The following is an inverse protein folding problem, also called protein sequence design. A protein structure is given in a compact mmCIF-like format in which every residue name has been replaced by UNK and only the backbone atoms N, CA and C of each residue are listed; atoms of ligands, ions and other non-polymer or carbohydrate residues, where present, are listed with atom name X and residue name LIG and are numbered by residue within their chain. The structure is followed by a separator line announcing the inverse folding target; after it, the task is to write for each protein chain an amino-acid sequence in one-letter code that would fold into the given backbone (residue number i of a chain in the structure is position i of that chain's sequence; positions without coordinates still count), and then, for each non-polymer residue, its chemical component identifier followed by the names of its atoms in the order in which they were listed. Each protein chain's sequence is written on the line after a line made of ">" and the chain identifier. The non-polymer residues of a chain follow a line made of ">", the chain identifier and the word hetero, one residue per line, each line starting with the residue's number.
data_IF_840423027166
#
_entry.id   IF_840423027166
#
_cell.length_a   1.000
_cell.length_b   1.000
_cell.length_c   1.000
_cell.angle_alpha   90.00
_cell.angle_beta   90.00
_cell.angle_gamma   90.00
#
_symmetry.space_group_name_H-M   'P 1'
#
loop_
_entity.id
_entity.type
_entity.pdbx_description
1 polymer ?
#
# COMPACT_ATOMS: atom_id res chain seq x y z
N UNK A 1 25.36 6.89 -10.47
CA UNK A 1 26.31 8.64 -9.51
C UNK A 1 24.86 8.80 -9.66
N UNK A 2 24.93 9.67 -8.65
CA UNK A 2 23.72 11.05 -7.90
C UNK A 2 24.17 12.24 -8.52
N UNK A 3 23.18 12.80 -9.87
CA UNK A 3 23.31 13.68 -10.04
C UNK A 3 23.18 14.93 -9.28
N UNK A 4 24.44 15.58 -9.24
CA UNK A 4 24.07 16.94 -7.99
C UNK A 4 23.61 18.51 -8.36
N UNK A 5 22.91 18.27 -9.49
CA UNK A 5 22.13 19.19 -10.66
C UNK A 5 21.13 19.29 -10.31
N UNK A 6 21.06 17.91 -10.08
CA UNK A 6 19.41 17.31 -10.49
C UNK A 6 18.73 18.34 -9.26
N UNK A 7 17.89 19.42 -9.81
CA UNK A 7 16.54 19.51 -8.98
C UNK A 7 15.17 18.55 -8.12
N UNK A 8 16.09 18.63 -7.02
CA UNK A 8 15.32 17.68 -6.26
C UNK A 8 13.98 18.23 -5.54
N UNK A 9 12.57 17.54 -6.33
CA UNK A 9 11.39 18.10 -5.65
C UNK A 9 11.38 18.13 -4.41
N UNK A 10 10.96 19.15 -3.16
CA UNK A 10 10.22 18.79 -1.87
C UNK A 10 8.66 19.09 -2.00
N UNK A 11 7.85 17.85 -1.94
CA UNK A 11 6.49 17.87 -1.48
C UNK A 11 6.04 17.76 0.11
N UNK A 12 4.89 18.66 0.10
CA UNK A 12 4.60 18.71 1.17
C UNK A 12 2.93 18.00 1.06
N UNK A 13 2.43 16.76 1.37
CA UNK A 13 1.50 15.86 1.30
C UNK A 13 0.75 16.02 2.93
N UNK A 14 -0.31 16.49 2.72
CA UNK A 14 -1.39 17.07 3.61
C UNK A 14 -3.26 17.02 3.10
N UNK A 15 -4.09 17.37 4.65
CA UNK A 15 -5.10 17.37 3.90
C UNK A 15 -5.41 18.71 3.08
N UNK A 16 -6.57 18.58 2.39
CA UNK A 16 -6.95 19.98 1.23
C UNK A 16 -7.53 21.39 2.51
N UNK A 17 -7.57 20.98 3.62
CA UNK A 17 -7.60 21.51 4.59
C UNK A 17 -6.85 22.09 5.26
N UNK A 18 -5.72 22.10 5.17
CA UNK A 18 -4.32 22.38 6.10
C UNK A 18 -4.20 23.55 5.74
N UNK A 19 -3.77 24.59 6.49
CA UNK A 19 -3.18 25.85 6.62
C UNK A 19 -2.58 26.11 5.67
N UNK A 20 -1.47 25.52 5.13
CA UNK A 20 -0.48 25.77 4.65
C UNK A 20 -1.27 26.25 2.84
N UNK A 21 -2.43 25.61 2.36
CA UNK A 21 -2.48 25.51 0.87
C UNK A 21 -3.30 27.02 1.54
N UNK A 22 -3.43 27.68 2.66
CA UNK A 22 -4.04 28.98 2.75
C UNK A 22 -3.06 30.54 2.62
N UNK A 23 -1.58 29.83 2.29
CA UNK A 23 -1.06 30.90 1.97
C UNK A 23 -0.64 31.34 1.03
N UNK A 24 -0.24 32.25 0.68
CA UNK A 24 -0.23 33.37 -0.93
C UNK A 24 1.09 33.72 -1.16
N UNK A 25 1.78 33.78 -0.13
CA UNK A 25 3.13 34.74 -0.68
C UNK A 25 4.36 33.81 -0.55
N UNK A 26 5.32 33.34 -0.59
CA UNK A 26 6.61 32.95 -0.82
C UNK A 26 7.28 33.35 0.52
N UNK A 27 7.15 34.28 1.15
CA UNK A 27 7.62 34.65 2.63
C UNK A 27 6.97 34.00 3.48
N UNK A 28 5.36 33.64 3.26
CA UNK A 28 4.57 33.07 4.51
C UNK A 28 5.09 31.48 4.77
N UNK A 29 5.38 31.00 2.99
CA UNK A 29 5.31 29.89 3.02
C UNK A 29 6.59 29.25 3.95
N UNK A 30 7.87 30.33 3.37
CA UNK A 30 9.03 30.33 4.16
C UNK A 30 8.78 30.27 5.48
N UNK A 31 8.17 31.16 6.04
CA UNK A 31 8.09 31.46 7.41
C UNK A 31 7.73 30.23 7.84
N UNK A 32 6.35 29.66 7.51
CA UNK A 32 5.70 28.41 7.97
C UNK A 32 7.02 27.10 7.75
N UNK A 33 7.78 26.89 7.17
CA UNK A 33 8.65 25.89 6.77
C UNK A 33 9.26 25.87 8.15
N UNK A 34 9.88 27.22 8.34
CA UNK A 34 11.16 27.60 9.11
C UNK A 34 10.52 27.23 10.92
N UNK A 35 9.36 27.64 11.25
CA UNK A 35 8.61 27.21 12.34
C UNK A 35 8.23 25.43 12.18
N UNK A 36 7.56 24.83 11.25
CA UNK A 36 7.49 23.57 11.09
C UNK A 36 8.82 22.89 11.26
N UNK A 37 9.61 22.97 10.84
CA UNK A 37 11.44 22.61 10.75
C UNK A 37 12.21 23.66 11.41
N UNK A 38 12.44 23.77 12.64
CA UNK A 38 13.37 24.93 13.16
C UNK A 38 15.02 24.34 12.95
N UNK A 39 14.54 22.83 12.86
CA UNK A 39 16.52 22.24 12.69
C UNK A 39 16.84 22.99 11.07
N UNK A 40 15.67 23.19 9.87
CA UNK A 40 16.40 23.18 8.76
C UNK A 40 16.74 25.05 8.63
N UNK A 41 17.96 25.09 7.74
CA UNK A 41 17.71 26.92 7.66
C UNK A 41 17.22 27.25 6.06
N UNK A 42 15.99 27.27 6.50
CA UNK A 42 14.92 27.86 5.64
C UNK A 42 15.07 29.27 5.51
N UNK A 43 15.40 29.93 6.49
CA UNK A 43 15.34 31.57 6.55
C UNK A 43 16.67 32.34 7.45
N UNK A 44 17.91 31.72 7.49
CA UNK A 44 19.64 32.38 7.90
C UNK A 44 20.46 31.38 7.03
N UNK A 45 21.05 32.94 6.85
CA UNK A 45 21.97 32.64 6.16
C UNK A 45 22.49 32.44 4.35
N UNK A 46 23.68 32.34 4.39
CA UNK A 46 24.09 32.43 2.63
C UNK A 46 24.01 31.00 2.38
N UNK A 47 23.36 30.08 2.86
CA UNK A 47 23.09 28.77 2.47
C UNK A 47 21.52 28.62 2.36
N UNK A 48 20.66 28.83 2.03
CA UNK A 48 19.71 28.49 1.91
C UNK A 48 19.23 27.47 1.29
N UNK A 49 18.52 26.04 2.06
CA UNK A 49 18.09 24.68 1.00
C UNK A 49 17.00 25.33 0.01
N UNK A 50 16.56 26.21 -0.17
CA UNK A 50 15.74 26.64 -1.00
C UNK A 50 15.62 27.72 -1.55
N UNK A 51 15.88 28.17 -2.79
CA UNK A 51 15.75 29.52 -3.56
C UNK A 51 14.93 30.27 -3.37
N UNK A 52 14.45 31.41 -3.11
CA UNK A 52 14.06 32.30 -2.64
C UNK A 52 12.62 32.65 -3.81
N UNK A 53 13.08 32.41 -5.33
CA UNK A 53 11.59 32.08 -6.57
C UNK A 53 10.72 30.87 -6.05
N UNK A 54 11.31 29.58 -5.61
CA UNK A 54 10.85 28.44 -5.38
C UNK A 54 9.59 28.72 -4.31
N UNK A 55 9.80 29.33 -3.22
CA UNK A 55 8.50 29.84 -2.12
C UNK A 55 7.67 30.37 -3.02
N UNK A 56 7.81 31.32 -3.97
CA UNK A 56 6.77 32.37 -4.56
C UNK A 56 6.29 30.90 -5.89
N UNK A 57 6.83 30.24 -6.17
CA UNK A 57 6.54 29.28 -7.26
C UNK A 57 5.63 28.21 -6.28
N UNK A 58 5.83 27.77 -4.94
CA UNK A 58 5.23 26.92 -4.10
C UNK A 58 3.40 27.61 -3.61
N UNK A 59 3.84 28.78 -3.31
CA UNK A 59 2.82 29.55 -2.69
C UNK A 59 1.27 30.28 -4.06
N UNK A 60 1.69 30.39 -5.17
CA UNK A 60 0.93 30.04 -6.06
C UNK A 60 0.71 28.91 -6.81
N UNK A 61 1.14 27.99 -6.41
CA UNK A 61 0.78 26.30 -7.35
C UNK A 61 -0.93 26.00 -6.52
N UNK A 62 -1.29 25.39 -7.32
CA UNK A 62 -2.53 24.64 -7.15
C UNK A 62 -2.41 23.70 -6.62
N UNK A 63 -1.11 22.99 -6.21
CA UNK A 63 -0.62 21.68 -5.82
C UNK A 63 -1.86 20.79 -7.13
N UNK A 64 -1.60 19.39 -6.58
CA UNK A 64 -1.82 17.74 -7.12
C UNK A 64 -2.63 17.18 -5.95
N UNK A 65 -3.69 16.34 -6.15
CA UNK A 65 -4.17 15.43 -5.27
C UNK A 65 -3.73 13.75 -5.98
N UNK A 66 -3.27 12.60 -4.81
CA UNK A 66 -3.04 11.65 -5.20
C UNK A 66 -4.41 10.99 -6.09
N UNK A 67 -4.00 10.03 -7.00
CA UNK A 67 -5.27 9.17 -7.29
C UNK A 67 -5.91 8.41 -6.75
N UNK A 68 -7.15 8.27 -6.54
CA UNK A 68 -7.56 6.87 -5.77
C UNK A 68 -7.02 5.51 -5.82
N UNK A 69 -6.80 5.16 -5.05
CA UNK A 69 -6.21 3.30 -5.46
C UNK A 69 -7.67 2.86 -6.32
N UNK A 70 -7.43 2.54 -7.92
CA UNK A 70 -8.06 2.09 -8.60
C UNK A 70 -6.91 1.53 -9.74
N UNK A 71 -7.64 0.32 -10.06
CA UNK A 71 -7.04 -0.38 -11.57
C UNK A 71 -8.40 -0.73 -12.54
N UNK A 72 -7.42 -1.04 -14.07
CA UNK A 72 -8.22 -1.23 -14.55
C UNK A 72 -9.15 -2.61 -14.38
N UNK A 73 -9.85 -2.79 -15.59
CA UNK A 73 -10.67 -4.43 -15.16
C UNK A 73 -9.65 -5.54 -16.04
N UNK A 74 -9.75 -4.55 -17.58
CA UNK A 74 -8.91 -5.22 -18.32
C UNK A 74 -7.24 -5.39 -18.28
N UNK A 75 -6.37 -6.34 -18.97
CA UNK A 75 -5.25 -5.05 -18.72
C UNK A 75 -4.46 -5.81 -20.54
N UNK A 76 -5.35 -5.77 -21.07
CA UNK A 76 -5.39 -6.54 -22.75
C UNK A 76 -6.35 -7.08 -23.71
N UNK A 77 -6.58 -6.20 -24.94
CA UNK A 77 -7.41 -6.69 -25.64
C UNK A 77 -6.79 -6.80 -27.04
N UNK A 78 -7.63 -7.68 -27.83
CA UNK A 78 -6.76 -8.05 -29.06
C UNK A 78 -7.43 -8.62 -30.29
N UNK A 79 -7.42 -8.03 -31.81
CA UNK A 79 -8.56 -8.72 -32.60
C UNK A 79 -8.25 -10.46 -32.96
N UNK A 80 -9.41 -10.55 -33.40
CA UNK A 80 -9.88 -12.21 -33.88
C UNK A 80 -9.90 -13.63 -32.85
N UNK A 81 -9.72 -12.98 -31.44
CA UNK A 81 -9.54 -14.04 -30.51
C UNK A 81 -8.67 -14.80 -30.31
N UNK A 82 -8.65 -15.68 -28.97
CA UNK A 82 -7.12 -16.06 -28.62
C UNK A 82 -6.30 -17.13 -29.48
N UNK A 83 -6.99 -17.67 -30.84
CA UNK A 83 -6.59 -18.62 -31.84
C UNK A 83 -6.44 -18.20 -33.01
N UNK A 84 -6.28 -16.46 -33.36
CA UNK A 84 -6.21 -15.80 -34.34
C UNK A 84 -5.46 -14.52 -34.43
N UNK A 85 -4.79 -14.17 -33.29
CA UNK A 85 -4.68 -12.26 -32.43
C UNK A 85 -3.82 -12.13 -33.77
N UNK A 86 -3.61 -10.95 -34.68
CA UNK A 86 -2.30 -10.95 -35.52
C UNK A 86 -2.47 -9.44 -34.77
N UNK A 87 -3.14 -8.59 -34.07
CA UNK A 87 -2.92 -7.09 -33.33
C UNK A 87 -3.60 -7.04 -32.07
N UNK A 88 -3.02 -6.33 -30.89
CA UNK A 88 -3.54 -6.08 -29.90
C UNK A 88 -2.71 -4.83 -29.08
N UNK A 89 -3.70 -4.89 -28.25
CA UNK A 89 -3.63 -3.50 -27.02
C UNK A 89 -3.20 -4.19 -25.46
N UNK A 90 -2.01 -3.50 -25.19
CA UNK A 90 -1.79 -4.35 -23.97
C UNK A 90 -1.27 -2.99 -22.99
N UNK A 91 -1.83 -3.08 -21.84
CA UNK A 91 -1.64 -1.49 -20.51
C UNK A 91 -0.74 -2.32 -19.76
N UNK A 92 -0.12 -1.63 -18.77
CA UNK A 92 0.88 -1.32 -18.35
C UNK A 92 1.16 0.05 -17.56
N UNK A 93 1.77 -0.53 -16.55
CA UNK A 93 2.08 0.23 -15.01
C UNK A 93 0.81 1.31 -14.77
N UNK A 94 1.06 2.60 -14.75
CA UNK A 94 -0.42 3.75 -14.23
C UNK A 94 -1.03 3.53 -14.91
N UNK A 95 -1.36 2.84 -16.12
CA UNK A 95 -2.85 2.74 -17.25
C UNK A 95 -3.23 1.12 -16.21
N UNK A 96 -2.53 0.15 -15.83
CA UNK A 96 -3.91 -0.74 -15.11
C UNK A 96 -4.07 -0.28 -13.68
N UNK A 97 -3.01 -0.07 -13.07
CA UNK A 97 -3.00 0.39 -11.59
C UNK A 97 -2.22 1.29 -11.13
N UNK A 98 -3.36 2.44 -10.23
CA UNK A 98 -2.91 3.56 -9.78
C UNK A 98 -3.06 3.97 -8.61
N UNK A 99 -2.25 4.29 -7.65
CA UNK A 99 -2.30 4.34 -5.97
C UNK A 99 -1.62 5.78 -5.99
N UNK A 100 -1.93 6.17 -4.63
CA UNK A 100 -0.84 6.84 -3.77
C UNK A 100 0.39 6.16 -3.58
N UNK A 101 1.40 7.05 -3.33
CA UNK A 101 2.85 6.28 -3.44
C UNK A 101 3.06 5.78 -2.70
N UNK A 102 2.40 5.58 -0.87
CA UNK A 102 2.72 5.40 0.40
C UNK A 102 2.95 4.03 0.84
N UNK A 103 3.21 3.00 -0.53
CA UNK A 103 3.83 1.67 -0.40
C UNK A 103 4.83 1.47 -0.97
N UNK A 104 5.50 2.80 -1.67
CA UNK A 104 6.77 2.66 -2.82
C UNK A 104 6.85 1.54 -4.01
N UNK A 105 5.20 0.99 -4.05
CA UNK A 105 5.43 -0.08 -5.18
C UNK A 105 5.07 0.69 -6.24
N UNK A 106 4.54 1.69 -7.09
CA UNK A 106 4.21 2.42 -8.36
C UNK A 106 4.81 1.50 -9.07
N UNK A 107 6.35 2.34 -9.44
CA UNK A 107 7.47 2.01 -10.68
C UNK A 107 7.61 0.75 -10.07
N UNK A 108 8.14 0.13 -9.10
CA UNK A 108 8.87 -1.06 -9.17
C UNK A 108 7.64 -2.14 -9.84
N UNK A 109 6.08 -1.88 -9.75
CA UNK A 109 5.24 -2.41 -10.15
C UNK A 109 4.90 -2.44 -11.65
N UNK A 110 4.87 -1.59 -12.24
CA UNK A 110 4.78 -1.31 -13.51
C UNK A 110 6.39 -1.65 -14.52
N UNK A 111 7.21 -1.79 -13.73
CA UNK A 111 8.73 -2.38 -14.82
C UNK A 111 8.47 -4.20 -14.50
N UNK A 112 7.63 -4.52 -13.10
CA UNK A 112 6.88 -5.63 -12.86
C UNK A 112 5.78 -6.25 -14.69
N UNK A 113 4.75 -5.16 -14.58
CA UNK A 113 4.12 -5.11 -15.81
C UNK A 113 4.95 -5.87 -17.36
N UNK A 114 6.23 -5.04 -17.25
CA UNK A 114 6.74 -4.99 -18.50
C UNK A 114 7.36 -6.80 -18.72
N UNK A 115 8.04 -7.01 -17.60
CA UNK A 115 8.60 -8.33 -17.22
C UNK A 115 7.93 -9.31 -17.05
N UNK A 116 6.36 -9.09 -16.70
CA UNK A 116 5.36 -9.91 -17.39
C UNK A 116 4.43 -10.34 -18.36
N UNK A 117 4.61 -9.14 -19.24
CA UNK A 117 3.92 -8.92 -20.30
C UNK A 117 4.85 -9.29 -21.95
N UNK A 118 6.33 -9.18 -21.37
CA UNK A 118 7.23 -10.26 -22.25
C UNK A 118 7.76 -11.54 -22.15
N UNK A 119 7.15 -11.87 -20.92
CA UNK A 119 7.32 -13.20 -20.73
C UNK A 119 6.32 -14.22 -21.37
N UNK A 120 5.04 -13.23 -21.29
CA UNK A 120 3.44 -13.76 -22.09
C UNK A 120 4.38 -14.03 -23.73
N UNK A 121 4.65 -12.89 -24.10
CA UNK A 121 4.93 -12.46 -25.95
C UNK A 121 6.18 -13.58 -25.71
N UNK A 122 6.88 -14.25 -25.31
CA UNK A 122 8.00 -15.18 -25.59
C UNK A 122 8.11 -16.20 -24.92
N UNK A 123 7.43 -16.50 -24.07
CA UNK A 123 6.85 -17.99 -23.63
C UNK A 123 8.47 -18.06 -22.76
N UNK A 124 9.56 -17.39 -22.04
CA UNK A 124 10.81 -17.38 -21.66
C UNK A 124 10.98 -16.53 -20.42
N UNK A 125 12.33 -17.12 -19.36
CA UNK A 125 12.50 -15.64 -18.70
C UNK A 125 13.41 -15.08 -19.14
N UNK A 126 13.62 -13.98 -18.76
CA UNK A 126 14.21 -12.12 -19.43
C UNK A 126 15.53 -12.80 -19.21
N UNK A 127 15.91 -13.12 -17.99
CA UNK A 127 17.45 -13.17 -17.29
C UNK A 127 17.88 -13.97 -17.57
N UNK A 128 17.43 -15.68 -17.65
CA UNK A 128 17.93 -16.75 -17.96
C UNK A 128 17.73 -17.47 -18.99
N UNK A 129 16.39 -16.90 -20.24
CA UNK A 129 16.53 -17.69 -21.19
C UNK A 129 15.94 -18.48 -21.31
N UNK A 130 15.66 -19.29 -19.89
CA UNK A 130 14.66 -20.75 -19.89
C UNK A 130 13.59 -20.82 -20.21
N UNK A 131 12.80 -21.72 -20.81
CA UNK A 131 11.64 -21.79 -20.78
C UNK A 131 10.93 -22.36 -19.59
N UNK A 132 10.01 -21.47 -18.75
CA UNK A 132 9.63 -22.48 -17.97
C UNK A 132 8.69 -23.73 -17.90
N UNK A 133 8.89 -24.49 -17.21
CA UNK A 133 8.21 -25.32 -16.59
C UNK A 133 6.67 -25.30 -17.00
N UNK A 134 6.18 -25.77 -18.14
CA UNK A 134 5.02 -26.11 -18.59
C UNK A 134 4.55 -24.61 -19.26
N UNK A 135 5.47 -23.83 -19.75
CA UNK A 135 4.70 -22.70 -20.44
C UNK A 135 5.59 -23.13 -21.92
N UNK A 136 4.39 -23.37 -22.71
CA UNK A 136 4.67 -23.30 -23.98
C UNK A 136 5.02 -21.91 -24.64
N UNK A 137 5.81 -21.65 -25.99
CA UNK A 137 5.23 -20.22 -26.54
C UNK A 137 4.39 -20.14 -27.02
N UNK A 138 3.34 -19.24 -26.82
CA UNK A 138 2.38 -18.79 -27.40
C UNK A 138 2.19 -18.85 -28.74
N UNK A 139 1.26 -19.37 -29.15
CA UNK A 139 1.36 -19.65 -31.25
C UNK A 139 0.49 -18.80 -31.71
N UNK A 140 0.19 -17.78 -30.75
CA UNK A 140 0.13 -16.69 -31.46
C UNK A 140 -0.33 -15.20 -30.07
N UNK A 141 -0.47 -13.96 -30.75
CA UNK A 141 -0.34 -12.60 -30.10
C UNK A 141 -1.67 -12.55 -29.22
N UNK A 142 -2.89 -13.16 -29.65
CA UNK A 142 -4.00 -13.50 -28.75
C UNK A 142 -4.01 -14.14 -27.74
N UNK A 143 -3.47 -15.35 -27.66
CA UNK A 143 -2.72 -16.25 -27.18
C UNK A 143 -1.67 -15.53 -25.70
N UNK A 144 -0.67 -15.02 -26.18
CA UNK A 144 0.45 -14.59 -25.17
C UNK A 144 -0.26 -13.44 -24.57
N UNK A 145 -1.69 -12.09 -25.16
CA UNK A 145 -1.78 -11.11 -24.55
C UNK A 145 -3.16 -12.04 -22.93
N UNK A 146 -3.45 -13.14 -23.70
CA UNK A 146 -4.84 -13.92 -22.85
C UNK A 146 -3.87 -14.06 -21.56
N UNK A 147 -2.74 -15.19 -21.73
CA UNK A 147 -1.69 -14.96 -20.15
C UNK A 147 -1.49 -14.07 -20.01
N UNK A 148 -1.08 -13.16 -20.45
CA UNK A 148 -0.86 -11.55 -19.47
C UNK A 148 -1.83 -11.17 -18.37
N UNK A 149 -2.75 -11.02 -19.06
CA UNK A 149 -4.17 -10.71 -18.41
C UNK A 149 -4.40 -11.79 -17.31
N UNK A 150 -4.69 -13.13 -17.65
CA UNK A 150 -4.51 -14.21 -16.98
C UNK A 150 -3.72 -14.23 -15.52
N UNK A 151 -2.90 -13.86 -15.82
CA UNK A 151 -1.31 -14.50 -15.19
C UNK A 151 -0.97 -12.72 -13.92
N UNK A 152 -1.40 -11.93 -14.71
CA UNK A 152 -0.68 -10.13 -13.73
C UNK A 152 -1.93 -9.50 -13.22
N UNK A 153 -3.15 -9.93 -13.84
CA UNK A 153 -4.84 -9.06 -13.79
C UNK A 153 -4.93 -9.65 -12.23
N UNK A 154 -4.85 -11.02 -11.21
CA UNK A 154 -4.76 -11.04 -10.04
C UNK A 154 -3.84 -10.26 -9.19
N UNK A 155 -2.59 -10.40 -9.91
CA UNK A 155 -1.43 -10.05 -9.03
C UNK A 155 -1.88 -8.56 -9.05
N UNK A 156 -2.30 -7.30 -9.58
CA UNK A 156 -2.54 -6.40 -10.03
C UNK A 156 -3.95 -5.85 -8.33
N UNK A 157 -5.05 -6.60 -8.69
CA UNK A 157 -5.94 -7.02 -7.72
C UNK A 157 -5.33 -6.98 -6.16
N UNK A 158 -4.04 -7.75 -5.76
CA UNK A 158 -3.88 -7.72 -4.87
C UNK A 158 -2.82 -6.51 -4.43
N UNK A 159 -2.06 -5.98 -5.60
CA UNK A 159 -1.87 -5.03 -5.48
C UNK A 159 -2.35 -3.61 -5.15
N UNK A 160 -3.59 -3.45 -5.44
CA UNK A 160 -4.63 -2.05 -5.58
C UNK A 160 -4.99 -2.22 -4.05
N UNK A 161 -5.42 -3.66 -3.89
CA UNK A 161 -5.94 -3.80 -2.39
C UNK A 161 -4.57 -3.80 -1.61
N UNK A 162 -3.62 -3.81 -1.16
CA UNK A 162 -2.65 -3.64 -0.40
C UNK A 162 -2.27 -2.42 -0.61
N UNK A 163 -2.37 -1.53 -1.45
CA UNK A 163 -2.24 0.26 -1.35
C UNK A 163 -3.37 0.73 -0.69
N UNK A 164 -3.89 0.10 -0.04
CA UNK A 164 -5.58 0.40 0.40
C UNK A 164 -4.96 0.93 2.06
N UNK A 165 -4.42 -0.37 2.65
CA UNK A 165 -4.08 -0.34 4.12
C UNK A 165 -2.50 -0.46 4.25
N UNK A 166 -1.25 -1.05 3.31
CA UNK A 166 -0.06 -1.22 3.58
C UNK A 166 0.34 0.05 4.91
N UNK A 167 -0.01 1.39 4.58
CA UNK A 167 0.98 2.60 4.93
C UNK A 167 -0.02 3.87 5.02
N UNK A 168 -1.68 3.26 5.24
CA UNK A 168 -2.63 5.02 5.29
C UNK A 168 -2.43 6.16 5.83
N UNK A 169 -0.99 5.44 7.00
CA UNK A 169 -0.80 7.08 8.33
C UNK A 169 0.55 7.24 7.44
N UNK A 170 1.17 7.43 6.43
CA UNK A 170 2.21 7.51 6.37
C UNK A 170 2.85 9.38 6.62
N UNK A 171 2.01 10.00 6.23
CA UNK A 171 1.87 11.68 6.45
C UNK A 171 1.86 12.15 7.61
N UNK A 172 1.24 11.36 8.76
CA UNK A 172 1.22 12.01 9.72
C UNK A 172 -0.02 12.98 9.85
N UNK A 173 -1.45 12.49 8.99
CA UNK A 173 -2.06 13.62 8.61
C UNK A 173 -2.76 14.45 10.51
N UNK A 174 -3.10 15.53 9.94
CA UNK A 174 -3.80 16.71 11.11
C UNK A 174 -4.52 16.06 12.53
N UNK A 175 -5.49 15.57 11.64
CA UNK A 175 -6.82 15.58 11.90
C UNK A 175 -6.74 14.44 12.89
N UNK A 176 -7.82 14.24 13.79
CA UNK A 176 -7.82 13.78 15.26
C UNK A 176 -8.05 12.47 15.34
N UNK A 177 -9.12 11.73 14.15
CA UNK A 177 -9.35 10.82 13.73
C UNK A 177 -7.82 10.17 13.05
N UNK A 178 -7.38 10.73 12.29
CA UNK A 178 -5.73 10.20 11.56
C UNK A 178 -4.96 9.87 12.45
N UNK A 179 -5.14 10.68 13.56
CA UNK A 179 -3.81 10.05 14.80
C UNK A 179 -4.58 8.88 15.08
N UNK A 180 -5.86 8.56 15.76
CA UNK A 180 -6.42 8.03 16.31
C UNK A 180 -6.56 6.09 15.53
N UNK A 181 -6.63 6.47 13.67
CA UNK A 181 -6.35 5.63 13.38
C UNK A 181 -5.05 5.05 13.04
N UNK A 182 -3.92 6.35 13.03
CA UNK A 182 -2.61 5.90 12.63
C UNK A 182 -2.19 4.85 14.46
N UNK A 183 -2.37 5.44 15.57
CA UNK A 183 -2.58 4.56 16.68
C UNK A 183 -2.82 3.46 16.48
N UNK A 184 -4.46 2.56 16.15
CA UNK A 184 -4.81 1.35 16.28
C UNK A 184 -4.19 0.53 14.78
N UNK A 185 -3.75 1.25 13.69
CA UNK A 185 -2.99 0.63 12.55
C UNK A 185 -1.58 0.89 13.03
N UNK A 186 -0.80 1.12 13.82
CA UNK A 186 0.24 0.71 14.36
C UNK A 186 -0.16 -0.49 15.75
N UNK A 187 -0.82 -0.54 16.84
CA UNK A 187 -1.15 -1.59 17.60
C UNK A 187 -1.46 -2.86 16.96
N UNK A 188 -2.66 -2.76 15.56
CA UNK A 188 -1.92 -4.11 14.83
C UNK A 188 -1.04 -4.27 14.10
N UNK A 189 -0.14 -3.39 13.57
CA UNK A 189 1.17 -3.91 13.18
C UNK A 189 2.16 -4.25 14.64
N UNK A 190 1.51 -4.11 15.40
CA UNK A 190 2.81 -4.45 16.57
C UNK A 190 2.55 -6.07 16.93
N UNK A 191 0.91 -6.52 17.23
CA UNK A 191 0.28 -7.20 17.35
C UNK A 191 0.80 -8.33 16.28
N UNK A 192 0.47 -8.02 15.05
CA UNK A 192 0.97 -9.40 14.41
C UNK A 192 2.14 -9.45 14.42
N UNK A 193 3.55 -8.29 14.07
CA UNK A 193 4.80 -9.13 14.97
C UNK A 193 5.07 -9.73 15.86
N UNK A 194 4.38 -9.54 16.89
CA UNK A 194 4.45 -10.30 18.44
C UNK A 194 3.56 -11.76 18.14
N UNK A 195 2.50 -12.08 17.44
CA UNK A 195 1.86 -13.28 17.23
C UNK A 195 3.05 -13.71 16.18
N UNK A 196 3.52 -13.49 15.35
CA UNK A 196 4.50 -13.86 14.25
C UNK A 196 5.78 -14.26 15.14
N UNK A 197 6.13 -13.88 16.23
CA UNK A 197 7.32 -14.23 16.95
C UNK A 197 7.52 -15.17 17.85
N UNK A 198 5.80 -15.02 18.81
CA UNK A 198 5.64 -16.37 19.84
C UNK A 198 4.77 -17.33 18.87
N UNK A 199 4.42 -17.33 17.86
CA UNK A 199 4.13 -18.64 16.68
C UNK A 199 5.22 -19.18 15.96
N UNK A 200 6.74 -18.85 16.01
CA UNK A 200 7.77 -18.99 15.27
C UNK A 200 7.53 -19.17 13.89
N UNK A 201 6.52 -17.84 13.54
CA UNK A 201 6.69 -17.73 12.04
C UNK A 201 5.56 -17.90 11.25
N UNK A 202 4.22 -19.25 12.39
CA UNK A 202 3.23 -19.75 11.95
C UNK A 202 2.24 -18.64 12.24
N UNK A 203 2.28 -17.51 12.49
CA UNK A 203 1.44 -16.58 12.25
C UNK A 203 1.99 -15.46 11.22
N UNK A 204 0.98 -15.16 10.09
CA UNK A 204 1.76 -14.44 9.19
C UNK A 204 1.99 -12.61 9.98
N UNK A 205 3.39 -12.45 9.66
CA UNK A 205 3.79 -10.78 10.13
C UNK A 205 2.67 -9.93 9.16
N UNK A 206 2.84 -8.22 9.87
CA UNK A 206 2.25 -7.00 9.42
C UNK A 206 2.82 -7.11 7.46
N UNK A 207 1.48 -7.51 7.15
CA UNK A 207 1.75 -6.67 5.87
C UNK A 207 2.89 -5.97 5.08
N UNK A 208 3.17 -4.54 5.58
CA UNK A 208 4.17 -3.42 4.78
C UNK A 208 5.59 -4.42 5.20
N UNK A 209 5.74 -5.22 6.30
CA UNK A 209 7.10 -5.74 6.69
C UNK A 209 7.20 -6.80 5.66
N UNK A 210 6.31 -7.73 4.84
CA UNK A 210 6.36 -9.13 4.36
C UNK A 210 6.89 -8.22 2.72
N UNK A 211 5.75 -7.32 2.87
CA UNK A 211 6.22 -6.37 1.33
C UNK A 211 7.76 -6.37 1.35
N UNK A 212 8.54 -5.69 2.09
CA UNK A 212 10.15 -5.25 2.43
C UNK A 212 11.08 -6.61 1.59
N UNK A 213 10.59 -7.67 1.57
CA UNK A 213 10.93 -9.05 0.83
C UNK A 213 10.41 -9.48 -0.37
N UNK A 214 11.63 -9.65 -1.11
CA UNK A 214 10.91 -9.85 -2.42
C UNK A 214 10.66 -11.26 -3.11
N UNK A 215 10.22 -12.15 -1.74
CA UNK A 215 10.03 -13.53 -2.50
C UNK A 215 8.75 -14.19 -2.25
N UNK A 216 7.81 -12.64 -2.18
CA UNK A 216 6.36 -12.85 -2.25
C UNK A 216 5.56 -11.93 -3.48
N UNK A 217 4.82 -12.70 -4.01
CA UNK A 217 4.37 -12.30 -4.86
C UNK A 217 2.88 -11.02 -4.52
N UNK A 218 2.29 -10.17 -5.05
CA UNK A 218 1.32 -9.09 -4.17
C UNK A 218 0.72 -9.95 -3.58
N UNK A 219 -0.57 -11.66 -4.42
CA UNK A 219 -1.42 -12.42 -4.41
C UNK A 219 -0.47 -13.19 -3.10
N UNK A 220 0.32 -13.75 -2.74
CA UNK A 220 0.89 -14.60 -1.82
C UNK A 220 0.75 -13.73 -0.59
N UNK A 221 1.57 -12.14 -0.69
CA UNK A 221 1.13 -11.39 0.41
C UNK A 221 0.13 -11.22 0.56
N UNK A 222 -0.82 -10.80 0.27
CA UNK A 222 -2.28 -10.68 0.29
C UNK A 222 -3.35 -11.59 1.07
N UNK A 223 -2.57 -13.20 0.29
CA UNK A 223 -3.42 -14.19 1.16
C UNK A 223 -2.72 -14.26 3.02
N UNK A 224 -1.59 -14.06 2.55
CA UNK A 224 -1.07 -14.02 4.00
C UNK A 224 -1.76 -13.04 4.86
N UNK A 225 -1.67 -11.83 4.79
CA UNK A 225 -2.28 -10.78 5.26
C UNK A 225 -3.88 -10.91 5.79
N UNK A 226 -4.48 -11.36 4.69
CA UNK A 226 -6.18 -12.04 5.30
C UNK A 226 -6.05 -13.35 5.93
N UNK A 227 -5.38 -13.93 5.72
CA UNK A 227 -5.35 -15.15 6.94
C UNK A 227 -4.85 -14.85 8.42
N UNK A 228 -3.99 -14.10 8.53
CA UNK A 228 -3.52 -13.57 9.74
C UNK A 228 -4.98 -12.53 9.75
N UNK A 229 -5.30 -11.87 9.27
CA UNK A 229 -7.02 -11.45 9.65
C UNK A 229 -7.69 -12.26 10.37
N UNK A 230 -7.92 -13.03 9.53
CA UNK A 230 -9.17 -14.09 10.19
C UNK A 230 -8.68 -14.71 11.59
N UNK A 231 -7.39 -15.26 11.56
CA UNK A 231 -6.72 -15.34 12.95
C UNK A 231 -7.40 -14.78 13.96
N UNK A 232 -6.70 -13.15 13.71
CA UNK A 232 -7.03 -12.14 15.02
C UNK A 232 -8.65 -11.87 15.35
N UNK A 233 -9.27 -11.96 14.53
CA UNK A 233 -10.41 -12.09 14.21
C UNK A 233 -11.58 -13.53 15.18
N UNK A 234 -10.93 -14.59 14.59
CA UNK A 234 -11.20 -15.93 15.52
C UNK A 234 -10.92 -15.20 16.81
N UNK A 235 -9.10 -15.01 17.43
CA UNK A 235 -9.52 -15.07 18.89
C UNK A 235 -10.19 -13.54 19.75
N UNK A 236 -10.25 -12.86 18.84
CA UNK A 236 -11.33 -11.55 19.44
C UNK A 236 -12.72 -12.48 19.70
N UNK A 237 -13.30 -13.22 18.43
CA UNK A 237 -14.72 -13.74 18.78
C UNK A 237 -14.59 -14.61 20.15
N UNK A 238 -13.41 -15.52 19.77
CA UNK A 238 -13.02 -16.67 21.05
C UNK A 238 -13.45 -16.09 22.46
N UNK A 239 -12.29 -15.15 22.50
CA UNK A 239 -11.81 -14.45 23.51
C UNK A 239 -13.26 -13.86 24.01
N UNK A 240 -14.33 -12.87 23.42
CA UNK A 240 -15.88 -12.69 23.86
C UNK A 240 -16.65 -13.71 24.43
N UNK A 241 -16.60 -14.32 23.56
CA UNK A 241 -17.49 -15.79 24.59
C UNK A 241 -16.87 -16.18 25.57
N UNK A 242 -16.05 -16.82 25.50
CA UNK A 242 -15.24 -16.91 26.89
C UNK A 242 -15.18 -15.90 27.68
N UNK A 243 -15.60 -14.97 27.77
CA UNK A 243 -15.55 -13.29 28.98
C UNK A 243 -17.50 -14.01 29.31
N UNK A 244 -17.95 -14.03 28.04
CA UNK A 244 -19.35 -13.77 28.26
C UNK A 244 -19.91 -15.03 29.14
N UNK A 245 -18.94 -16.11 28.90
CA UNK A 245 -19.59 -17.75 29.64
C UNK A 245 -18.94 -17.39 30.97
N UNK A 246 -18.17 -16.43 31.33
CA UNK A 246 -16.99 -16.75 32.92
C UNK A 246 -18.44 -15.61 33.69
N UNK A 247 -18.72 -14.85 32.66
CA UNK A 247 -20.18 -13.99 33.61
C UNK A 247 -21.21 -14.08 33.57
N UNK A 248 -22.01 -15.32 33.30
CA UNK A 248 -22.63 -16.13 33.13
C UNK A 248 -22.59 -17.02 34.67
N UNK A 249 -21.30 -17.54 34.20
CA UNK A 249 -21.19 -18.91 35.65
C UNK A 249 -21.03 -17.74 36.95
N UNK A 250 -20.37 -16.47 36.79
CA UNK A 250 -20.40 -15.59 37.93
C UNK A 250 -21.91 -15.66 38.56
N UNK A 251 -23.04 -14.43 37.84
CA UNK A 251 -23.86 -14.76 37.83
C UNK A 251 -24.95 -15.98 38.56
N UNK A 252 -24.77 -16.99 37.86
CA UNK A 252 -25.65 -18.20 38.29
C UNK A 252 -25.05 -17.85 40.20
N UNK A 253 -23.50 -18.13 40.11
CA UNK A 253 -23.24 -18.27 41.65
C UNK A 253 -23.61 -16.77 42.61
N UNK A 254 -23.64 -15.83 42.06
CA UNK A 254 -24.07 -14.74 42.93
C UNK A 254 -25.60 -15.14 43.24
N UNK A 255 -26.20 -15.75 42.48
CA UNK A 255 -28.00 -15.74 42.34
C UNK A 255 -28.41 -16.98 43.79
N UNK A 256 -26.64 -18.26 43.80
CA UNK A 256 -27.20 -18.89 44.63
C UNK A 256 -27.00 -18.68 45.72
N UNK A 257 -25.77 -18.07 46.06
CA UNK A 257 -25.26 -17.16 47.27
C UNK A 257 -26.55 -16.44 48.27
N UNK A 258 -26.85 -15.63 47.10
CA UNK A 258 -28.54 -14.33 47.80
C UNK A 258 -29.55 -15.60 48.18
N UNK A 259 -29.34 -16.51 47.68
CA UNK A 259 -30.79 -18.03 47.38
C UNK A 259 -30.24 -18.51 49.36
N UNK A 260 -29.17 -18.41 49.19
CA UNK A 260 -28.45 -19.06 50.78
C UNK A 260 -28.66 -18.65 51.71
N UNK A 261 -28.25 -17.05 51.86
CA UNK A 261 -28.13 -16.22 52.86
C UNK A 261 -29.96 -15.48 53.20
N UNK A 262 -30.50 -15.44 52.25
CA UNK A 262 -31.84 -14.88 52.49
C UNK A 262 -32.96 -15.69 53.32
N UNK A 263 -32.41 -17.12 53.26
CA UNK A 263 -33.22 -18.06 54.85
C UNK A 263 -32.32 -17.83 55.64
#
# INVERSE_FOLDING_TARGET
>A
MKDNEAVRPTNVITRPNHEIWGLRTGEEVREWFQRAFPRLPFGKGDSTLVPPEEWERFATSNGTTFPPCQRSPGLAAYCGGPEGGTCGVALVGDSVHAFPPDIGQGINSGLMDVVWLDRALRGVDLITGEKREGSAAPSNLGEALSKYQKERGPEVKALVKYSRFGSPYQYNQPLRLDRLGKTVWTMNVALRLLLNKITFGAFPSAAILMAQGADLTFRQLMRRADIATAGLLSMAIFGMWSALRHLQVVGRLVQVVKGTVGM
#
